data_IF_076899251477
#
_entry.id   IF_076899251477
#
_cell.length_a   1.000
_cell.length_b   1.000
_cell.length_c   1.000
_cell.angle_alpha   90.00
_cell.angle_beta   90.00
_cell.angle_gamma   90.00
#
_symmetry.space_group_name_H-M   'P 1'
#
loop_
_entity.id
_entity.type
_entity.pdbx_description
1 polymer ?
#
# COMPACT_ATOMS: atom_id res chain seq x y z
N UNK A 1 3.70 -20.94 19.65
CA UNK A 1 3.68 -22.24 19.21
C UNK A 1 4.00 -21.95 17.45
N UNK A 2 5.31 -21.81 16.77
CA UNK A 2 5.70 -21.34 15.80
C UNK A 2 5.57 -22.51 14.49
N UNK A 3 4.69 -21.48 13.79
CA UNK A 3 4.93 -22.69 12.68
C UNK A 3 5.05 -21.55 11.24
N UNK A 4 5.59 -20.33 11.06
CA UNK A 4 5.51 -19.84 10.32
C UNK A 4 6.51 -19.93 8.84
N UNK A 5 8.03 -20.16 9.08
CA UNK A 5 9.09 -20.66 8.53
C UNK A 5 9.06 -20.83 6.83
N UNK A 6 7.99 -22.29 6.48
CA UNK A 6 8.32 -22.63 4.90
C UNK A 6 6.87 -22.09 4.36
N UNK A 7 5.84 -21.20 4.89
CA UNK A 7 5.10 -20.54 4.30
C UNK A 7 5.65 -19.34 3.20
N UNK A 8 6.46 -18.35 4.17
CA UNK A 8 6.96 -17.21 4.07
C UNK A 8 7.86 -16.96 2.81
N UNK A 9 8.71 -18.27 2.86
CA UNK A 9 9.67 -18.52 1.44
C UNK A 9 9.04 -18.48 0.04
N UNK A 10 7.71 -18.94 -0.25
CA UNK A 10 7.57 -19.09 -1.15
C UNK A 10 6.59 -18.22 -1.39
N UNK A 11 6.34 -17.32 -0.72
CA UNK A 11 5.01 -15.98 -0.59
C UNK A 11 6.20 -14.45 -0.93
N UNK A 12 7.29 -14.59 -0.39
CA UNK A 12 8.25 -13.69 -0.83
C UNK A 12 9.01 -13.64 -2.46
N UNK A 13 8.77 -14.64 -2.37
CA UNK A 13 9.45 -15.35 -4.59
C UNK A 13 8.22 -14.65 -5.39
N UNK A 14 6.76 -15.37 -5.05
CA UNK A 14 5.62 -15.14 -6.06
C UNK A 14 5.53 -13.31 -5.70
N UNK A 15 5.67 -12.42 -4.81
CA UNK A 15 6.03 -11.48 -4.52
C UNK A 15 6.67 -10.17 -5.58
N UNK A 16 7.75 -10.96 -5.28
CA UNK A 16 9.12 -10.35 -5.76
C UNK A 16 8.92 -10.57 -7.07
N UNK A 17 8.16 -11.56 -8.27
CA UNK A 17 8.06 -12.14 -9.15
C UNK A 17 7.06 -11.10 -9.70
N UNK A 18 6.22 -11.02 -8.99
CA UNK A 18 5.17 -9.67 -9.79
C UNK A 18 5.43 -8.43 -9.26
N UNK A 19 6.49 -8.49 -8.79
CA UNK A 19 6.73 -6.73 -8.24
C UNK A 19 8.15 -6.20 -9.84
N UNK A 20 8.76 -7.75 -10.18
CA UNK A 20 10.19 -7.58 -11.04
C UNK A 20 9.06 -7.20 -12.46
N UNK A 21 7.79 -8.23 -12.11
CA UNK A 21 7.00 -8.15 -13.70
C UNK A 21 6.26 -6.81 -14.06
N UNK A 22 5.76 -6.14 -12.56
CA UNK A 22 5.37 -4.84 -12.97
C UNK A 22 5.84 -3.63 -12.82
N UNK A 23 7.47 -3.67 -12.95
CA UNK A 23 8.38 -3.14 -13.40
C UNK A 23 8.57 -2.19 -11.87
N UNK A 24 8.11 -3.02 -10.64
CA UNK A 24 8.16 -1.92 -9.40
C UNK A 24 9.35 -2.22 -8.62
N UNK A 25 10.32 -3.30 -9.03
CA UNK A 25 11.64 -3.36 -8.66
C UNK A 25 12.19 -4.18 -9.66
N UNK A 26 13.79 -4.19 -9.72
CA UNK A 26 14.70 -4.11 -10.87
C UNK A 26 15.80 -4.82 -10.19
N UNK A 27 15.97 -6.63 -10.76
CA UNK A 27 17.28 -6.85 -10.55
C UNK A 27 18.48 -7.05 -10.75
N UNK A 28 19.21 -6.27 -10.25
CA UNK A 28 20.38 -5.76 -10.30
C UNK A 28 21.93 -6.71 -9.82
N UNK A 29 22.73 -6.84 -10.46
CA UNK A 29 23.69 -7.22 -10.28
C UNK A 29 24.33 -7.63 -8.41
N UNK A 30 23.83 -6.74 -7.82
CA UNK A 30 23.81 -6.55 -6.30
C UNK A 30 22.70 -6.49 -5.33
N UNK A 31 21.63 -7.31 -5.97
CA UNK A 31 20.17 -8.08 -5.53
C UNK A 31 18.69 -6.40 -6.08
N UNK A 32 17.93 -6.33 -5.49
CA UNK A 32 16.52 -6.16 -5.75
C UNK A 32 16.73 -4.71 -6.14
N UNK A 33 16.76 -3.83 -6.61
CA UNK A 33 16.55 -2.40 -6.61
C UNK A 33 15.20 -1.95 -6.45
N UNK A 34 14.38 -0.62 -6.63
CA UNK A 34 13.43 -0.04 -6.49
C UNK A 34 13.77 0.61 -7.56
N UNK A 35 12.62 0.65 -8.40
CA UNK A 35 13.11 1.09 -9.82
C UNK A 35 12.24 2.66 -9.15
N UNK A 36 12.16 3.91 -10.07
CA UNK A 36 11.52 5.18 -10.14
C UNK A 36 9.84 4.51 -10.23
N UNK A 37 9.31 3.72 -11.03
CA UNK A 37 7.75 3.13 -11.07
C UNK A 37 7.72 2.50 -10.05
N UNK A 38 8.64 1.79 -8.87
CA UNK A 38 8.61 1.36 -7.59
C UNK A 38 8.55 2.39 -6.82
N UNK A 39 9.26 3.29 -6.67
CA UNK A 39 8.85 4.38 -5.67
C UNK A 39 7.67 5.00 -6.19
N UNK A 40 7.25 5.48 -6.86
CA UNK A 40 5.73 6.42 -7.52
C UNK A 40 4.83 5.42 -6.50
N UNK A 41 4.90 4.26 -7.07
CA UNK A 41 4.03 3.49 -6.38
C UNK A 41 4.10 3.39 -4.53
N UNK A 42 5.12 3.64 -4.08
CA UNK A 42 5.59 4.08 -2.60
C UNK A 42 4.68 5.17 -2.11
N UNK A 43 4.75 6.05 -2.81
CA UNK A 43 4.02 7.55 -2.67
C UNK A 43 2.37 7.11 -2.95
N UNK A 44 1.60 6.20 -3.37
CA UNK A 44 0.49 5.94 -3.82
C UNK A 44 -0.68 5.73 -2.00
N UNK A 45 -1.84 6.19 -1.97
CA UNK A 45 -2.43 6.04 -1.06
C UNK A 45 -2.43 4.23 -0.79
N UNK A 46 -2.42 3.44 0.17
CA UNK A 46 -2.66 1.87 0.24
C UNK A 46 -3.90 1.21 -0.87
N UNK A 47 -5.13 2.05 -0.36
CA UNK A 47 -5.44 1.25 -1.52
C UNK A 47 -5.53 0.99 -3.20
N UNK A 48 -4.60 2.53 -3.63
CA UNK A 48 -4.65 2.19 -4.93
C UNK A 48 -3.50 1.49 -4.91
N UNK A 49 -2.25 0.86 -3.92
CA UNK A 49 -1.28 0.54 -3.68
C UNK A 49 -1.97 -0.90 -3.95
N UNK A 50 -2.41 -1.52 -3.35
CA UNK A 50 -3.30 -3.01 -2.91
C UNK A 50 -3.60 -2.97 -4.39
N UNK A 51 -4.73 -2.25 -4.83
CA UNK A 51 -5.36 -2.23 -6.14
C UNK A 51 -4.15 -2.27 -7.65
N UNK A 52 -3.63 -1.79 -7.05
CA UNK A 52 -2.13 -1.85 -8.39
C UNK A 52 -1.74 -3.43 -8.60
N UNK A 53 -1.55 -3.54 -7.55
CA UNK A 53 -0.81 -4.67 -7.02
C UNK A 53 -1.52 -5.82 -7.60
N UNK A 54 -2.91 -5.93 -7.58
CA UNK A 54 -4.15 -7.34 -7.61
C UNK A 54 -3.67 -7.00 -8.64
N UNK A 55 -4.28 -5.85 -10.06
CA UNK A 55 -4.13 -6.30 -11.21
C UNK A 55 -2.66 -6.66 -11.88
N UNK A 56 -2.05 -6.28 -11.37
CA UNK A 56 -0.51 -6.78 -12.27
C UNK A 56 -0.59 -8.13 -11.62
N UNK A 57 -0.86 -8.60 -10.62
CA UNK A 57 -0.69 -10.41 -10.29
C UNK A 57 -1.35 -11.04 -10.79
N UNK A 58 -3.23 -10.35 -11.45
CA UNK A 58 -4.22 -10.74 -12.08
C UNK A 58 -3.33 -10.90 -13.44
N UNK A 59 -2.93 -10.17 -14.13
CA UNK A 59 -2.10 -10.17 -15.54
C UNK A 59 -1.62 -11.19 -15.16
N UNK A 60 -0.12 -11.36 -14.54
CA UNK A 60 0.86 -12.67 -14.37
C UNK A 60 0.03 -14.06 -14.15
N UNK A 61 -0.95 -14.07 -13.16
CA UNK A 61 -1.41 -15.47 -13.54
C UNK A 61 -2.42 -15.63 -14.21
N UNK A 62 -2.84 -15.09 -14.95
CA UNK A 62 -3.30 -15.52 -16.16
C UNK A 62 -2.55 -15.95 -17.33
N UNK A 63 -1.64 -15.10 -17.36
CA UNK A 63 -0.58 -15.36 -18.62
C UNK A 63 0.40 -16.61 -18.45
N UNK A 64 0.68 -16.94 -16.75
CA UNK A 64 1.93 -17.83 -17.05
C UNK A 64 1.05 -19.22 -16.65
N UNK A 65 0.17 -18.86 -15.30
CA UNK A 65 -0.51 -20.20 -14.67
C UNK A 65 -2.22 -20.56 -15.81
N UNK A 66 -2.29 -19.64 -16.35
CA UNK A 66 -3.85 -20.11 -17.27
C UNK A 66 -4.87 -19.86 -16.69
N UNK A 67 -4.82 -18.97 -15.60
CA UNK A 67 -6.00 -18.78 -14.62
C UNK A 67 -7.11 -18.34 -15.82
N UNK A 68 -8.47 -18.49 -15.08
CA UNK A 68 -9.66 -18.05 -15.94
C UNK A 68 -9.64 -16.31 -15.23
N UNK A 69 -9.67 -15.35 -15.85
CA UNK A 69 -9.41 -13.94 -15.68
C UNK A 69 -11.05 -13.77 -15.10
N UNK A 70 -12.16 -14.45 -15.85
CA UNK A 70 -13.40 -14.01 -15.41
C UNK A 70 -13.85 -14.41 -14.28
N UNK A 71 -13.18 -15.81 -13.73
CA UNK A 71 -13.78 -16.59 -12.51
C UNK A 71 -12.68 -15.96 -11.22
N UNK A 72 -11.49 -14.89 -11.74
CA UNK A 72 -10.98 -14.64 -10.53
C UNK A 72 -11.54 -12.90 -10.03
N UNK A 73 -12.13 -12.82 -11.47
CA UNK A 73 -12.49 -11.14 -11.22
C UNK A 73 -13.52 -11.07 -10.72
N UNK A 74 -14.82 -12.29 -10.90
CA UNK A 74 -15.99 -12.32 -10.38
C UNK A 74 -16.18 -13.20 -9.20
N UNK A 75 -14.99 -13.71 -8.22
CA UNK A 75 -14.48 -14.21 -6.98
C UNK A 75 -14.05 -12.85 -6.37
N UNK A 76 -13.23 -12.39 -6.68
CA UNK A 76 -12.90 -10.35 -6.18
C UNK A 76 -14.04 -9.65 -5.97
N UNK A 77 -14.79 -9.51 -6.90
CA UNK A 77 -15.96 -8.66 -6.68
C UNK A 77 -17.22 -9.91 -5.89
N UNK A 78 -17.33 -11.09 -5.57
CA UNK A 78 -17.95 -11.06 -4.53
C UNK A 78 -17.06 -11.10 -3.25
N UNK A 79 -16.11 -10.72 -3.24
CA UNK A 79 -15.52 -10.78 -1.81
C UNK A 79 -15.45 -9.14 -1.40
N UNK A 80 -15.76 -8.25 -2.29
CA UNK A 80 -16.07 -7.21 -1.90
C UNK A 80 -17.40 -7.03 -1.29
N UNK A 81 -18.85 -7.54 -1.80
CA UNK A 81 -19.99 -7.76 -1.10
C UNK A 81 -20.03 -8.09 0.07
N UNK A 82 -18.54 -8.94 0.74
CA UNK A 82 -18.38 -9.26 1.94
C UNK A 82 -18.36 -8.53 3.31
N UNK A 83 -18.81 -9.03 4.49
CA UNK A 83 -19.05 -7.91 5.55
C UNK A 83 -18.13 -8.75 6.46
N UNK A 84 -17.19 -7.53 7.00
CA UNK A 84 -16.33 -7.92 7.79
C UNK A 84 -16.46 -8.71 9.40
N UNK A 85 -15.92 -9.15 9.29
CA UNK A 85 -15.78 -9.73 10.67
C UNK A 85 -16.85 -11.57 10.40
N UNK A 86 -17.48 -11.45 9.32
CA UNK A 86 -17.93 -13.02 8.98
C UNK A 86 -17.15 -13.98 8.16
N UNK A 87 -17.69 -15.13 8.50
CA UNK A 87 -16.66 -16.54 7.84
C UNK A 87 -17.88 -16.51 6.76
N UNK A 88 -16.36 -17.24 5.70
CA UNK A 88 -17.42 -17.93 4.45
C UNK A 88 -17.12 -19.00 4.33
N UNK A 89 -17.91 -19.64 3.67
CA UNK A 89 -17.21 -21.51 3.63
C UNK A 89 -16.50 -21.49 2.01
N UNK A 90 -15.33 -22.24 1.70
CA UNK A 90 -14.70 -22.70 0.89
C UNK A 90 -15.25 -23.51 0.15
N UNK A 91 -16.69 -24.26 0.76
CA UNK A 91 -17.20 -25.20 -0.17
C UNK A 91 -18.08 -24.44 -1.16
N UNK A 92 -17.79 -25.76 -3.03
CA UNK A 92 -18.28 -25.23 -4.11
C UNK A 92 -17.28 -24.23 -4.92
N UNK A 93 -15.88 -23.51 -4.30
CA UNK A 93 -15.31 -23.20 -5.21
C UNK A 93 -14.41 -23.75 -6.36
N UNK A 94 -14.31 -23.33 -7.44
CA UNK A 94 -13.56 -24.05 -8.23
C UNK A 94 -12.18 -23.83 -8.11
N UNK A 95 -11.03 -25.17 -8.54
CA UNK A 95 -9.78 -24.90 -8.67
C UNK A 95 -8.83 -23.66 -8.76
N UNK A 96 -9.56 -22.67 -9.42
CA UNK A 96 -9.44 -21.52 -9.98
C UNK A 96 -9.33 -20.68 -9.03
N UNK A 97 -10.43 -20.49 -7.92
CA UNK A 97 -10.57 -19.62 -7.14
C UNK A 97 -10.13 -20.57 -5.44
N UNK A 98 -9.74 -21.86 -5.71
CA UNK A 98 -9.03 -21.80 -4.20
C UNK A 98 -7.50 -21.54 -4.55
N UNK A 99 -6.94 -21.57 -5.58
CA UNK A 99 -5.58 -20.85 -5.58
C UNK A 99 -6.02 -19.49 -5.28
N UNK A 100 -6.68 -18.42 -6.24
CA UNK A 100 -6.73 -17.29 -6.18
C UNK A 100 -6.97 -17.17 -4.15
N UNK A 101 -7.50 -17.80 -3.55
CA UNK A 101 -7.93 -17.35 -1.77
C UNK A 101 -6.75 -18.19 -1.42
N UNK A 102 -5.48 -18.90 -1.56
CA UNK A 102 -4.49 -19.10 -1.25
C UNK A 102 -3.72 -17.64 -1.54
N UNK A 103 -2.99 -17.10 -2.45
CA UNK A 103 -2.72 -16.05 -3.25
C UNK A 103 -3.41 -14.94 -2.14
N UNK A 104 -4.49 -14.58 -2.13
CA UNK A 104 -4.78 -13.80 -1.37
C UNK A 104 -4.77 -13.54 -0.13
N UNK A 105 -4.77 -14.77 0.93
CA UNK A 105 -4.53 -14.75 2.28
C UNK A 105 -2.78 -14.50 1.76
N UNK A 106 -1.90 -15.15 1.02
CA UNK A 106 -0.81 -14.42 1.06
C UNK A 106 -0.34 -12.99 1.16
N UNK A 107 -1.20 -12.49 0.57
CA UNK A 107 -1.40 -11.01 0.69
C UNK A 107 -1.95 -10.01 1.63
N UNK A 108 -2.63 -11.03 2.62
CA UNK A 108 -3.05 -10.48 3.49
C UNK A 108 -4.84 -9.20 3.39
N UNK A 109 -5.20 -10.08 2.23
CA UNK A 109 -6.07 -9.98 1.80
C UNK A 109 -7.49 -10.51 2.39
N UNK A 110 -6.55 -11.80 2.90
CA UNK A 110 -8.06 -12.30 3.48
C UNK A 110 -6.80 -13.38 4.44
N UNK A 111 -7.80 -13.52 5.80
CA UNK A 111 -7.31 -14.40 6.99
C UNK A 111 -8.03 -15.83 6.89
N UNK A 112 -6.81 -16.78 6.78
CA UNK A 112 -7.48 -17.98 7.12
C UNK A 112 -6.86 -18.63 8.12
N UNK A 113 -7.34 -19.39 9.25
CA UNK A 113 -6.50 -19.75 10.68
C UNK A 113 -5.51 -20.80 9.88
N UNK A 114 -5.64 -22.06 9.11
CA UNK A 114 -4.84 -22.96 8.53
C UNK A 114 -5.06 -22.76 6.89
N UNK A 115 -4.19 -23.32 6.02
CA UNK A 115 -4.25 -23.69 4.77
C UNK A 115 -5.40 -23.91 4.31
N UNK A 116 -5.74 -25.21 4.77
CA UNK A 116 -6.77 -26.44 4.62
C UNK A 116 -8.09 -26.01 5.45
N UNK A 117 -8.18 -24.93 6.36
CA UNK A 117 -9.62 -24.58 6.65
C UNK A 117 -10.27 -24.51 5.84
N UNK A 118 -12.06 -24.85 6.09
CA UNK A 118 -13.29 -24.87 5.24
C UNK A 118 -13.63 -23.39 5.79
N UNK A 119 -13.20 -22.38 6.62
CA UNK A 119 -13.73 -21.14 6.39
C UNK A 119 -12.70 -19.83 6.34
N UNK A 120 -13.09 -19.02 5.95
CA UNK A 120 -12.07 -17.64 5.35
C UNK A 120 -12.93 -16.29 5.94
N UNK A 121 -12.27 -15.66 5.94
CA UNK A 121 -12.58 -14.34 6.39
C UNK A 121 -11.97 -12.99 5.92
N UNK A 122 -12.86 -12.31 5.05
CA UNK A 122 -12.07 -10.79 4.61
C UNK A 122 -11.59 -10.38 5.28
N UNK A 123 -10.37 -9.42 4.87
CA UNK A 123 -9.97 -8.83 5.70
C UNK A 123 -10.31 -6.89 5.25
N UNK A 124 -10.22 -5.79 6.18
CA UNK A 124 -10.80 -4.86 5.90
C UNK A 124 -10.39 -4.55 4.46
N UNK A 125 -8.93 -4.37 4.25
CA UNK A 125 -8.18 -4.38 3.11
C UNK A 125 -8.74 -4.58 2.12
N UNK A 126 -9.38 -5.95 1.33
CA UNK A 126 -10.08 -6.73 0.92
C UNK A 126 -11.61 -6.20 0.24
N UNK A 127 -11.91 -5.55 1.79
CA UNK A 127 -13.26 -4.89 1.43
C UNK A 127 -13.25 -3.45 0.59
N UNK A 128 -12.41 -2.96 1.50
CA UNK A 128 -11.90 -1.10 0.57
C UNK A 128 -11.75 -1.74 -0.32
N UNK A 129 -10.49 -2.36 -0.84
CA UNK A 129 -10.03 -2.63 -2.67
C UNK A 129 -10.88 -2.62 -3.79
N UNK A 130 -12.41 -2.90 -3.05
CA UNK A 130 -12.99 -3.57 -4.28
C UNK A 130 -14.44 -2.27 -4.22
N UNK A 131 -14.53 -1.89 -3.08
CA UNK A 131 -15.57 -1.24 -2.60
C UNK A 131 -15.06 0.49 -2.68
N UNK A 132 -13.72 0.63 -3.14
CA UNK A 132 -13.16 1.73 -3.55
C UNK A 132 -13.74 2.68 -4.58
N UNK A 133 -14.81 2.24 -5.58
CA UNK A 133 -15.85 2.81 -5.75
C UNK A 133 -17.20 3.28 -5.14
N UNK A 134 -17.64 2.96 -4.29
CA UNK A 134 -18.98 3.67 -3.33
C UNK A 134 -18.76 4.27 -2.33
N UNK A 135 -18.15 4.89 -2.13
CA UNK A 135 -17.30 6.41 -1.48
C UNK A 135 -17.08 6.98 -2.20
N UNK A 136 -16.89 7.72 -3.14
CA UNK A 136 -17.15 8.44 -3.93
C UNK A 136 -18.62 9.16 -4.19
N UNK A 137 -19.12 8.64 -4.33
CA UNK A 137 -20.80 8.87 -4.98
C UNK A 137 -22.37 8.64 -3.85
N UNK A 138 -21.88 8.49 -2.46
CA UNK A 138 -22.95 8.44 -1.57
C UNK A 138 -22.74 9.09 -0.30
N UNK A 139 -22.58 10.54 -0.52
CA UNK A 139 -22.94 11.53 1.47
C UNK A 139 -23.35 12.75 0.00
N UNK A 140 -24.58 12.88 0.25
CA UNK A 140 -25.08 14.34 -0.01
C UNK A 140 -25.13 14.68 1.27
N UNK A 141 -23.98 15.29 1.93
CA UNK A 141 -23.84 15.93 3.04
C UNK A 141 -22.15 16.31 3.42
N UNK A 142 -21.67 17.73 2.47
CA UNK A 142 -20.61 18.82 3.33
C UNK A 142 -19.58 17.65 2.65
N UNK A 143 -18.20 17.71 1.98
CA UNK A 143 -17.41 17.09 1.45
C UNK A 143 -16.32 17.95 2.18
N UNK A 144 -15.94 18.44 3.14
CA UNK A 144 -15.00 18.41 3.83
C UNK A 144 -13.89 17.91 2.87
N UNK A 145 -13.15 17.77 2.76
CA UNK A 145 -11.88 16.90 1.91
C UNK A 145 -11.50 16.88 3.19
N UNK A 146 -11.51 15.29 4.10
CA UNK A 146 -11.37 14.90 5.39
C UNK A 146 -10.89 13.38 4.68
N UNK A 147 -9.85 12.82 4.44
CA UNK A 147 -9.26 11.39 4.62
C UNK A 147 -9.96 10.75 5.69
N UNK A 148 -11.28 10.19 5.70
CA UNK A 148 -11.73 8.98 6.57
C UNK A 148 -10.90 7.77 5.77
N UNK A 149 -9.84 7.23 7.42
CA UNK A 149 -9.07 5.97 7.59
C UNK A 149 -7.60 6.15 6.97
N UNK A 150 -7.33 6.79 6.68
CA UNK A 150 -5.33 7.23 6.57
C UNK A 150 -5.17 7.64 7.80
N UNK A 151 -3.78 6.87 8.82
CA UNK A 151 -3.46 7.48 9.37
C UNK A 151 -2.90 8.55 9.80
N UNK A 152 -3.54 9.09 11.21
CA UNK A 152 -3.63 11.24 10.99
C UNK A 152 -2.17 11.13 10.40
N UNK A 153 -1.86 12.48 9.85
CA UNK A 153 -0.66 13.01 8.78
C UNK A 153 0.30 12.86 10.12
N UNK A 154 1.26 12.44 9.98
CA UNK A 154 2.38 12.32 10.90
C UNK A 154 3.64 13.08 10.86
N UNK A 155 3.49 14.20 9.56
CA UNK A 155 4.85 15.07 8.82
C UNK A 155 4.70 16.19 9.24
N UNK A 156 5.20 17.15 10.23
CA UNK A 156 5.39 18.80 10.19
C UNK A 156 6.70 19.00 9.75
N UNK A 157 6.39 20.00 8.45
CA UNK A 157 7.22 20.71 7.66
C UNK A 157 7.35 22.17 8.22
N UNK A 158 8.76 22.41 8.60
CA UNK A 158 9.44 23.45 9.64
C UNK A 158 9.39 24.58 7.95
N UNK A 159 9.64 25.76 8.43
CA UNK A 159 10.01 26.91 7.55
C UNK A 159 11.25 26.88 6.94
N UNK A 160 12.25 26.61 8.06
CA UNK A 160 14.03 26.30 7.82
C UNK A 160 13.94 24.65 7.20
N UNK A 161 13.18 24.60 6.63
CA UNK A 161 13.31 23.02 5.84
C UNK A 161 13.55 22.02 6.61
N UNK A 162 13.07 21.90 8.04
CA UNK A 162 13.35 20.87 8.91
C UNK A 162 12.36 19.79 8.47
N UNK A 163 12.18 18.74 8.92
CA UNK A 163 11.08 17.72 8.38
C UNK A 163 10.70 16.95 9.74
N UNK A 164 9.83 16.95 10.91
CA UNK A 164 9.78 16.17 11.98
C UNK A 164 8.64 15.17 11.50
N UNK A 165 8.83 14.03 11.59
CA UNK A 165 7.91 12.94 11.13
C UNK A 165 7.74 12.05 12.58
N UNK A 166 6.61 11.70 13.26
CA UNK A 166 6.06 11.23 14.21
C UNK A 166 5.56 9.85 13.62
N UNK A 167 6.59 8.86 13.36
CA UNK A 167 6.16 7.42 13.14
C UNK A 167 7.51 7.02 13.60
N UNK A 168 6.79 5.38 14.06
CA UNK A 168 7.94 4.28 14.34
C UNK A 168 7.51 3.50 13.23
N UNK A 169 7.80 3.44 11.84
CA UNK A 169 7.30 2.82 10.65
C UNK A 169 8.35 2.86 10.09
N UNK A 170 9.01 2.01 10.07
CA UNK A 170 9.94 1.42 9.36
C UNK A 170 10.03 1.70 7.66
N UNK A 171 8.98 1.61 6.80
CA UNK A 171 8.43 1.73 5.45
C UNK A 171 8.76 3.45 5.51
N UNK A 172 8.02 4.52 6.47
CA UNK A 172 7.51 5.55 6.29
C UNK A 172 8.72 6.62 6.74
N UNK A 173 9.75 5.86 7.35
CA UNK A 173 11.02 6.23 7.56
C UNK A 173 11.94 6.40 5.92
N UNK A 174 12.10 5.47 5.28
CA UNK A 174 12.81 4.81 4.60
C UNK A 174 12.28 6.05 2.80
N UNK A 175 10.73 5.78 3.08
CA UNK A 175 10.39 6.45 2.26
C UNK A 175 10.87 8.12 2.28
N UNK A 176 10.82 8.76 3.78
CA UNK A 176 11.19 10.30 4.04
C UNK A 176 13.21 10.33 3.46
N UNK A 177 13.70 9.31 3.68
CA UNK A 177 14.89 9.06 3.47
C UNK A 177 15.78 9.42 1.93
N UNK A 178 14.36 8.92 1.24
CA UNK A 178 14.78 9.39 -0.54
C UNK A 178 15.04 10.68 -0.80
N UNK A 179 14.02 11.84 -0.12
CA UNK A 179 14.06 13.23 -0.36
C UNK A 179 14.28 14.02 0.48
N UNK A 180 15.02 13.35 1.93
CA UNK A 180 15.33 14.26 2.93
C UNK A 180 16.72 13.61 3.91
N UNK A 181 17.73 14.42 4.37
CA UNK A 181 19.00 14.39 4.80
C UNK A 181 18.12 14.14 6.21
N UNK A 182 18.02 12.32 7.00
CA UNK A 182 17.74 12.25 8.11
C UNK A 182 18.92 12.36 9.03
N UNK A 183 18.96 13.50 10.03
CA UNK A 183 19.74 13.35 11.16
C UNK A 183 19.81 12.71 12.45
N UNK A 184 18.13 13.08 12.89
CA UNK A 184 18.13 12.50 14.27
C UNK A 184 17.37 11.29 13.84
N UNK A 185 17.26 9.93 14.92
CA UNK A 185 16.02 9.06 15.07
C UNK A 185 16.00 8.50 16.28
N UNK A 186 14.39 9.22 16.66
CA UNK A 186 14.10 9.18 17.84
C UNK A 186 13.25 7.64 17.93
N UNK A 187 12.81 7.11 19.24
CA UNK A 187 11.96 5.62 19.23
C UNK A 187 10.44 5.93 18.62
N UNK A 188 9.95 7.45 18.27
CA UNK A 188 8.87 7.45 17.83
C UNK A 188 9.14 9.01 16.74
N UNK A 189 9.73 9.55 16.45
CA UNK A 189 10.06 10.70 15.93
C UNK A 189 11.53 10.57 14.90
N UNK A 190 11.19 10.73 13.93
CA UNK A 190 12.60 10.98 12.49
C UNK A 190 12.39 12.84 12.96
N UNK A 191 13.75 12.99 13.06
CA UNK A 191 13.94 14.52 12.29
C UNK A 191 15.31 14.47 10.92
N UNK A 192 14.75 15.09 10.06
CA UNK A 192 15.17 15.20 9.04
C UNK A 192 15.57 17.15 8.56
N UNK A 193 16.20 17.34 7.09
CA UNK A 193 16.88 18.35 6.76
C UNK A 193 16.17 18.03 4.93
N UNK A 194 15.25 18.99 4.67
CA UNK A 194 15.28 19.06 2.97
C UNK A 194 16.77 19.73 3.10
N UNK A 195 17.63 19.32 1.89
CA UNK A 195 18.72 20.20 1.12
C UNK A 195 19.04 20.25 -0.41
N UNK A 196 19.43 20.50 -1.05
CA UNK A 196 19.25 21.24 -2.43
C UNK A 196 19.83 19.61 -3.01
N UNK A 197 20.83 19.04 -2.52
CA UNK A 197 21.44 17.90 -2.87
C UNK A 197 20.47 16.70 -2.29
N UNK A 198 20.21 16.50 -1.21
CA UNK A 198 18.47 15.44 -0.97
C UNK A 198 17.59 15.53 -2.15
N UNK A 199 17.31 16.80 -2.78
CA UNK A 199 16.36 17.19 -3.35
C UNK A 199 17.07 16.84 -4.72
N UNK A 200 17.96 17.02 -5.41
CA UNK A 200 18.91 16.58 -6.41
C UNK A 200 18.85 15.20 -7.12
N UNK A 201 19.69 14.37 -5.56
CA UNK A 201 19.35 12.99 -5.65
C UNK A 201 18.22 12.52 -5.84
N UNK A 202 16.93 12.58 -5.37
CA UNK A 202 16.04 12.46 -5.52
C UNK A 202 14.76 12.54 -6.63
N UNK A 203 15.78 13.73 -7.67
CA UNK A 203 15.05 14.00 -8.79
C UNK A 203 15.76 13.19 -10.01
N UNK A 204 17.19 12.64 -9.67
CA UNK A 204 18.18 11.85 -10.51
C UNK A 204 17.21 10.34 -10.49
N UNK A 205 16.61 10.08 -9.62
CA UNK A 205 16.09 8.83 -8.97
C UNK A 205 14.87 8.64 -9.62
N UNK A 206 14.21 9.75 -10.42
CA UNK A 206 12.92 10.17 -11.24
C UNK A 206 11.80 10.27 -10.03
N UNK A 207 12.33 10.84 -8.69
CA UNK A 207 11.12 10.98 -8.29
C UNK A 207 10.97 12.37 -8.45
N UNK A 208 9.73 13.44 -8.36
CA UNK A 208 9.49 14.60 -9.24
C UNK A 208 8.99 15.00 -8.01
N UNK A 209 9.35 17.11 -8.02
CA UNK A 209 8.97 17.79 -6.95
C UNK A 209 7.44 17.79 -6.78
N UNK A 210 6.99 17.56 -7.79
CA UNK A 210 4.93 17.39 -7.27
C UNK A 210 4.84 16.16 -6.72
N UNK A 211 5.30 14.90 -6.65
CA UNK A 211 5.01 13.89 -6.06
C UNK A 211 5.95 13.82 -4.62
N UNK A 212 6.61 14.65 -4.11
CA UNK A 212 7.34 14.96 -3.01
C UNK A 212 6.35 16.12 -2.33
N UNK A 213 5.41 16.92 -3.14
CA UNK A 213 4.63 17.83 -2.66
C UNK A 213 3.73 17.04 -2.02
N UNK A 214 3.16 15.92 -2.84
CA UNK A 214 1.83 15.47 -2.85
C UNK A 214 2.07 14.95 -1.77
N UNK A 215 3.24 13.70 -1.04
CA UNK A 215 3.80 12.86 -0.20
C UNK A 215 3.41 14.02 0.88
N UNK A 216 4.32 15.98 1.05
CA UNK A 216 4.13 16.01 2.37
C UNK A 216 3.19 16.54 2.59
N UNK A 217 2.18 16.48 1.39
CA UNK A 217 0.66 17.52 1.95
C UNK A 217 0.13 15.93 2.70
N UNK A 218 0.00 14.88 1.99
CA UNK A 218 -0.89 14.01 2.28
C UNK A 218 -0.61 13.30 3.46
N UNK A 219 0.47 13.69 3.96
CA UNK A 219 0.91 13.09 5.47
C UNK A 219 0.95 14.35 6.26
N UNK A 220 0.67 15.52 6.09
CA UNK A 220 0.96 16.49 6.76
C UNK A 220 -0.25 16.53 8.26
N UNK A 221 0.66 17.08 9.35
CA UNK A 221 -0.33 16.53 10.66
C UNK A 221 -1.04 17.19 10.47
N UNK A 222 -2.89 16.85 10.80
CA UNK A 222 -3.86 16.92 10.93
C UNK A 222 -3.81 18.71 11.53
N UNK A 223 -3.64 19.03 12.15
CA UNK A 223 -3.48 20.71 13.25
C UNK A 223 -2.28 21.46 12.20
N UNK A 224 -1.74 21.28 11.17
CA UNK A 224 -0.97 22.36 10.13
C UNK A 224 -1.94 22.27 9.16
N UNK A 225 -2.91 21.47 8.91
CA UNK A 225 -4.17 21.73 7.87
C UNK A 225 -5.32 22.40 8.69
N UNK A 226 -5.07 22.45 9.51
CA UNK A 226 -6.59 23.10 10.20
C UNK A 226 -5.77 24.48 10.59
N UNK A 227 -4.64 25.13 10.77
CA UNK A 227 -4.04 26.55 10.84
C UNK A 227 -4.10 27.29 9.70
N UNK A 228 -3.55 26.61 8.32
CA UNK A 228 -3.77 26.70 7.11
C UNK A 228 -5.32 27.48 6.77
N UNK A 229 -6.41 26.54 6.83
CA UNK A 229 -7.81 27.10 6.22
C UNK A 229 -8.51 28.13 7.29
N UNK A 230 -7.72 27.69 8.75
CA UNK A 230 -8.03 29.48 9.32
C UNK A 230 -7.36 30.62 9.02
N UNK A 231 -6.37 30.52 8.23
CA UNK A 231 -5.28 32.06 7.77
C UNK A 231 -6.03 32.57 7.06
N UNK A 232 -6.58 32.31 6.11
CA UNK A 232 -7.26 32.16 4.44
C UNK A 232 -8.79 32.98 4.61
N UNK A 233 -9.52 33.10 5.83
CA UNK A 233 -10.84 33.69 6.44
C UNK A 233 -10.79 34.68 6.99
#
# INVERSE_FOLDING_TARGET
MVGGGQGEQGTEQEVRHILEHSNLMSSGGSGLTITTRGFQFLLLERSTQVWFFIINYLQVVTAERGFNLLECLSYLFQLSFSTLGKDYSREGMTECQEGLLQHLRMFGLVYQRKRSSRRYYPTKLAIDLVSGARLSSSSSQSVSVAPRASSPGFVVMETNFRVLAYTDSQLQISILSLFCQLQYRFPNMVVGTITRESIHQALINGITAEQILSFLRLHAHPQMLANVRSSRT
#
